data_IF_774338494777
#
_entry.id   IF_774338494777
#
_cell.length_a   1.000
_cell.length_b   1.000
_cell.length_c   1.000
_cell.angle_alpha   90.00
_cell.angle_beta   90.00
_cell.angle_gamma   90.00
#
_symmetry.space_group_name_H-M   'P 1'
#
loop_
_entity.id
_entity.type
_entity.pdbx_description
1 polymer ?
#
# COMPACT_ATOMS: atom_id res chain seq x y z
N UNK A 1 -4.24 -10.48 7.04
CA UNK A 1 -4.81 -10.64 8.20
C UNK A 1 -5.87 -11.61 8.19
N UNK A 2 -5.93 -12.72 8.66
CA UNK A 2 -7.29 -14.34 8.03
C UNK A 2 -8.41 -13.44 8.66
N UNK A 3 -9.60 -13.87 8.55
CA UNK A 3 -10.59 -13.68 9.06
C UNK A 3 -10.89 -14.08 10.36
N UNK A 4 -10.75 -15.05 10.56
CA UNK A 4 -10.19 -15.36 11.91
C UNK A 4 -9.29 -14.66 12.98
N UNK A 5 -8.25 -13.74 12.42
CA UNK A 5 -7.35 -13.06 13.37
C UNK A 5 -8.37 -11.86 13.80
N UNK A 6 -9.14 -11.23 12.26
CA UNK A 6 -9.99 -10.15 12.70
C UNK A 6 -10.79 -10.30 13.66
N UNK A 7 -11.65 -11.49 13.32
CA UNK A 7 -12.86 -11.71 14.49
C UNK A 7 -11.90 -12.20 16.38
N UNK A 8 -10.53 -12.47 16.32
CA UNK A 8 -10.53 -12.81 17.53
C UNK A 8 -10.06 -11.28 17.85
N UNK A 9 -9.21 -9.91 17.30
CA UNK A 9 -8.92 -8.83 17.30
C UNK A 9 -10.60 -8.07 17.99
N UNK A 10 -11.49 -8.20 17.39
CA UNK A 10 -12.90 -7.79 17.67
C UNK A 10 -13.01 -7.87 19.04
N UNK A 11 -13.04 -9.42 19.30
CA UNK A 11 -13.46 -9.91 21.17
C UNK A 11 -12.83 -8.81 21.91
N UNK A 12 -11.46 -9.31 21.54
CA UNK A 12 -10.91 -8.44 22.53
C UNK A 12 -11.18 -7.00 22.76
N UNK A 13 -11.29 -6.62 21.76
CA UNK A 13 -11.45 -4.88 22.33
C UNK A 13 -12.68 -4.91 22.67
N UNK A 14 -14.09 -5.60 22.81
CA UNK A 14 -15.08 -5.88 23.09
C UNK A 14 -14.71 -5.91 24.69
N UNK A 15 -13.98 -7.45 25.13
CA UNK A 15 -13.95 -7.31 26.59
C UNK A 15 -13.27 -6.52 27.35
N UNK A 16 -11.77 -5.73 26.83
CA UNK A 16 -11.46 -4.27 27.30
C UNK A 16 -12.62 -3.11 27.43
N UNK A 17 -13.28 -2.77 26.58
CA UNK A 17 -14.78 -2.05 26.39
C UNK A 17 -15.51 -2.64 28.17
N UNK A 18 -15.93 -3.97 28.38
CA UNK A 18 -16.68 -3.59 29.23
C UNK A 18 -15.90 -4.12 30.46
N UNK A 19 -14.40 -4.45 30.62
CA UNK A 19 -13.90 -4.32 31.46
C UNK A 19 -14.11 -2.79 32.07
N UNK A 20 -13.86 -2.09 30.90
CA UNK A 20 -13.65 -0.61 31.91
C UNK A 20 -14.90 0.24 32.17
N UNK A 21 -16.33 -0.50 31.54
CA UNK A 21 -17.56 -0.50 32.15
C UNK A 21 -17.66 -0.67 34.02
N UNK A 22 -17.38 -2.09 33.93
CA UNK A 22 -17.34 -2.58 35.10
C UNK A 22 -16.08 -1.92 36.10
N UNK A 23 -14.92 -2.02 35.78
CA UNK A 23 -14.50 -1.14 36.90
C UNK A 23 -13.45 0.09 37.27
N UNK A 24 -14.22 0.99 36.45
CA UNK A 24 -13.86 2.04 36.20
C UNK A 24 -12.21 2.75 36.13
N UNK A 25 -12.55 4.48 35.76
CA UNK A 25 -10.85 4.87 35.53
C UNK A 25 -10.05 4.67 35.90
N UNK A 26 -9.40 4.28 37.51
CA UNK A 26 -8.64 3.43 38.33
C UNK A 26 -8.27 2.82 37.69
N UNK A 27 -8.70 1.55 37.14
CA UNK A 27 -8.64 -0.06 36.93
C UNK A 27 -7.30 -0.28 36.20
N UNK A 28 -6.15 -0.53 36.85
CA UNK A 28 -4.47 -0.60 36.38
C UNK A 28 -4.56 -1.79 34.81
N UNK A 29 -4.77 -1.09 33.89
CA UNK A 29 -4.21 -1.19 32.48
C UNK A 29 -3.84 -0.65 32.30
N UNK A 30 -2.10 -0.72 31.40
CA UNK A 30 -1.23 0.59 31.03
C UNK A 30 -1.20 1.56 30.52
N UNK A 31 -2.52 2.03 30.03
CA UNK A 31 -3.11 2.99 29.70
C UNK A 31 -4.40 3.91 29.99
N UNK A 32 -4.17 5.28 30.04
CA UNK A 32 -5.19 5.96 30.29
C UNK A 32 -7.13 5.39 30.22
N UNK A 33 -7.69 5.44 30.71
CA UNK A 33 -9.04 4.82 30.67
C UNK A 33 -9.97 5.39 29.26
N UNK A 34 -9.97 6.66 29.40
CA UNK A 34 -9.88 7.50 28.13
C UNK A 34 -9.37 6.90 26.51
N UNK A 35 -8.26 6.65 26.68
CA UNK A 35 -7.35 6.65 25.63
C UNK A 35 -7.42 4.79 24.98
N UNK A 36 -7.62 4.49 26.10
CA UNK A 36 -7.54 2.81 25.70
C UNK A 36 -9.20 2.60 25.11
N UNK A 37 -9.79 3.02 25.40
CA UNK A 37 -11.69 2.90 24.48
C UNK A 37 -11.63 3.92 23.78
N UNK A 38 -10.84 5.19 23.33
CA UNK A 38 -10.82 5.49 22.14
C UNK A 38 -10.56 4.82 20.86
N UNK A 39 -9.00 4.07 21.93
CA UNK A 39 -8.38 3.42 20.01
C UNK A 39 -9.15 1.90 20.23
N UNK A 40 -9.44 1.77 21.23
CA UNK A 40 -10.42 0.08 21.11
C UNK A 40 -11.86 0.48 20.10
N UNK A 41 -12.38 1.97 19.94
CA UNK A 41 -13.62 2.10 19.32
C UNK A 41 -13.04 2.12 18.27
N UNK A 42 -11.56 3.35 17.22
CA UNK A 42 -10.84 3.18 16.24
C UNK A 42 -10.77 2.01 15.29
N UNK A 43 -10.31 1.15 16.52
CA UNK A 43 -9.73 -0.27 15.96
C UNK A 43 -11.37 -1.33 14.81
N UNK A 44 -12.44 -0.88 16.47
CA UNK A 44 -13.57 -1.66 15.91
C UNK A 44 -14.05 -0.90 14.96
N UNK A 45 -14.02 0.14 14.83
CA UNK A 45 -15.04 0.82 13.92
C UNK A 45 -14.33 0.61 12.26
N UNK A 46 -12.90 0.64 12.51
CA UNK A 46 -11.72 0.61 11.36
C UNK A 46 -12.57 -1.34 10.72
N UNK A 47 -12.34 -2.25 11.91
CA UNK A 47 -12.60 -3.55 11.61
C UNK A 47 -13.77 -3.92 11.03
N UNK A 48 -14.55 -3.15 11.41
CA UNK A 48 -16.06 -3.03 11.42
C UNK A 48 -16.22 -2.74 9.71
N UNK A 49 -15.86 -1.65 9.26
CA UNK A 49 -15.81 -0.84 8.02
C UNK A 49 -14.97 -1.67 6.59
N UNK A 50 -16.31 -2.56 6.55
CA UNK A 50 -16.54 -3.27 5.32
C UNK A 50 -16.50 -2.48 4.28
N UNK A 51 -15.44 -2.00 3.51
CA UNK A 51 -15.56 -1.92 2.21
C UNK A 51 -17.17 -1.04 1.28
N UNK A 52 -17.35 -0.37 2.33
CA UNK A 52 -18.34 0.79 1.61
C UNK A 52 -17.93 2.27 1.44
N UNK A 53 -16.79 2.24 0.60
CA UNK A 53 -16.93 3.14 0.05
C UNK A 53 -18.01 3.63 -1.08
N UNK A 54 -19.07 4.07 0.15
CA UNK A 54 -20.47 4.57 -1.42
C UNK A 54 -19.56 6.09 -1.77
N UNK A 55 -19.46 6.08 -3.14
CA UNK A 55 -19.24 7.48 -3.44
C UNK A 55 -19.94 8.21 -3.47
N UNK A 56 -19.23 9.46 -2.51
CA UNK A 56 -19.92 11.17 -2.76
C UNK A 56 -19.12 11.77 -1.73
N UNK A 57 -17.91 12.16 -1.58
CA UNK A 57 -17.50 13.90 -1.98
C UNK A 57 -16.54 14.04 -2.15
N UNK A 58 -16.68 14.77 -3.22
CA UNK A 58 -15.83 16.04 -3.24
C UNK A 58 -13.87 15.30 -3.10
N UNK A 59 -13.25 14.49 -3.91
CA UNK A 59 -11.68 15.09 -5.13
C UNK A 59 -11.56 14.80 -6.65
N UNK A 60 -11.16 16.04 -7.12
CA UNK A 60 -11.21 15.65 -8.67
C UNK A 60 -10.41 14.24 -9.04
N UNK A 61 -10.99 13.41 -8.92
CA UNK A 61 -10.86 12.01 -9.83
C UNK A 61 -9.77 12.05 -10.74
N UNK A 62 -8.47 12.46 -10.88
CA UNK A 62 -7.33 12.06 -11.21
C UNK A 62 -7.47 10.76 -11.38
N UNK A 63 -7.55 9.85 -12.87
CA UNK A 63 -7.95 8.90 -13.11
C UNK A 63 -7.36 7.71 -12.26
N UNK A 64 -8.24 6.88 -11.53
CA UNK A 64 -7.69 6.35 -10.05
C UNK A 64 -6.28 5.31 -10.76
N UNK A 65 -5.81 5.46 -10.58
CA UNK A 65 -4.47 4.25 -11.40
C UNK A 65 -4.37 3.03 -10.39
N UNK A 66 -5.33 1.81 -11.08
CA UNK A 66 -5.26 0.75 -10.38
C UNK A 66 -4.31 -0.05 -10.34
N UNK A 67 -3.84 -0.41 -9.50
CA UNK A 67 -2.89 -1.14 -9.75
C UNK A 67 -3.00 -3.26 -10.11
N UNK A 68 -2.94 -3.39 -10.98
CA UNK A 68 -2.89 -4.40 -11.42
C UNK A 68 -2.56 -5.58 -11.08
N UNK A 69 -2.84 -6.79 -10.95
CA UNK A 69 -1.96 -7.82 -10.32
C UNK A 69 -1.21 -8.50 -11.51
N UNK A 70 0.03 -8.96 -11.83
CA UNK A 70 0.95 -9.45 -12.70
C UNK A 70 0.43 -11.10 -12.90
N UNK A 71 -0.44 -11.74 -12.28
CA UNK A 71 -0.62 -12.85 -12.40
C UNK A 71 -2.16 -12.77 -13.43
N UNK A 72 -2.70 -11.47 -12.68
CA UNK A 72 -4.12 -11.37 -14.10
C UNK A 72 -3.58 -10.81 -15.31
N UNK A 73 -2.49 -9.91 -15.67
CA UNK A 73 -1.88 -9.13 -16.81
C UNK A 73 -0.77 -8.79 -16.66
N UNK A 74 -0.35 -9.10 -17.59
CA UNK A 74 1.19 -8.37 -17.82
C UNK A 74 1.27 -6.61 -18.70
N UNK A 75 2.10 -6.32 -18.25
CA UNK A 75 2.19 -4.78 -19.66
C UNK A 75 2.51 -5.15 -20.78
N UNK A 76 1.99 -4.31 -21.83
CA UNK A 76 2.47 -4.58 -23.07
C UNK A 76 4.37 -4.42 -23.37
N UNK A 77 4.44 -5.56 -24.01
CA UNK A 77 6.38 -5.30 -24.11
C UNK A 77 6.53 -4.33 -25.11
N UNK A 78 7.62 -3.40 -24.10
CA UNK A 78 8.24 -2.19 -24.43
C UNK A 78 7.52 -0.97 -23.45
N UNK A 79 6.54 -1.36 -23.01
CA UNK A 79 5.59 -0.35 -21.73
C UNK A 79 6.60 0.34 -20.67
N UNK A 80 6.55 1.73 -20.55
CA UNK A 80 7.33 1.70 -19.04
C UNK A 80 5.95 2.29 -18.13
N UNK A 81 5.86 0.99 -17.15
CA UNK A 81 5.28 1.05 -15.63
C UNK A 81 5.63 1.39 -14.76
N UNK A 82 4.56 1.33 -13.39
CA UNK A 82 5.21 1.03 -12.23
C UNK A 82 5.25 -0.60 -11.58
N UNK A 83 6.14 -1.01 -11.18
CA UNK A 83 6.10 -2.21 -10.01
C UNK A 83 6.16 -2.51 -8.73
N UNK A 84 5.59 -2.81 -8.03
CA UNK A 84 5.42 -2.74 -6.92
C UNK A 84 4.99 -4.73 -6.24
N UNK A 85 5.73 -4.62 -4.89
CA UNK A 85 5.31 -6.05 -4.06
C UNK A 85 4.63 -5.48 -3.24
N UNK A 86 3.32 -5.72 -3.35
CA UNK A 86 2.45 -5.21 -2.31
C UNK A 86 2.37 -6.72 -1.61
N UNK A 87 2.60 -6.39 -0.19
CA UNK A 87 1.99 -7.51 0.93
C UNK A 87 1.43 -6.86 2.24
N UNK A 88 0.35 -7.62 2.89
CA UNK A 88 0.02 -7.40 3.66
C UNK A 88 -1.40 -5.96 3.95
N UNK A 89 -1.03 -5.33 2.64
CA UNK A 89 -1.82 -4.23 2.50
C UNK A 89 -0.76 -3.13 2.21
N UNK A 90 0.34 -3.23 2.47
CA UNK A 90 1.15 -2.08 2.02
C UNK A 90 2.29 -2.35 0.90
N UNK A 91 2.51 -1.27 0.28
CA UNK A 91 3.78 -1.49 -0.51
C UNK A 91 4.91 -1.75 -0.21
N UNK A 92 6.04 -2.71 -0.28
CA UNK A 92 6.84 -2.94 0.44
C UNK A 92 8.12 -2.93 -0.33
N UNK A 93 8.18 -2.66 -1.78
CA UNK A 93 9.36 -2.43 -2.80
C UNK A 93 8.54 -2.21 -3.94
N UNK A 94 8.86 -0.97 -4.69
CA UNK A 94 8.09 -0.59 -6.13
C UNK A 94 9.75 0.48 -6.62
N UNK A 95 9.19 0.19 -8.31
CA UNK A 95 9.88 0.23 -8.99
C UNK A 95 9.70 1.11 -10.54
N UNK A 96 10.13 2.06 -10.89
CA UNK A 96 9.94 2.55 -12.32
C UNK A 96 10.82 1.33 -13.44
N UNK A 97 10.35 1.33 -14.54
CA UNK A 97 10.82 -0.70 -15.22
C UNK A 97 9.69 0.07 -16.42
N UNK A 98 10.72 -0.81 -17.39
CA UNK A 98 10.55 -0.88 -18.76
C UNK A 98 10.09 -2.47 -19.04
N UNK A 99 9.10 -2.94 -19.36
CA UNK A 99 8.32 -4.31 -19.58
C UNK A 99 9.24 -4.88 -20.70
N UNK A 100 9.44 -6.12 -20.41
CA UNK A 100 10.83 -6.70 -21.75
C UNK A 100 10.38 -8.27 -21.33
N UNK A 101 9.32 -8.86 -22.03
CA UNK A 101 9.15 -10.27 -21.45
C UNK A 101 10.05 -11.08 -21.35
N UNK A 102 10.29 -11.82 -20.45
CA UNK A 102 9.79 -12.07 -19.43
C UNK A 102 10.15 -11.48 -17.70
N UNK A 103 10.89 -10.50 -18.40
CA UNK A 103 11.46 -9.55 -17.14
C UNK A 103 11.16 -8.29 -16.90
N UNK A 104 11.59 -6.95 -16.05
CA UNK A 104 11.39 -5.57 -16.19
C UNK A 104 12.96 -5.14 -15.80
N UNK A 105 12.66 -4.14 -16.91
CA UNK A 105 13.92 -3.85 -16.87
C UNK A 105 14.16 -2.16 -16.47
N UNK A 106 15.29 -1.70 -15.39
CA UNK A 106 15.30 -0.59 -15.46
C UNK A 106 14.90 0.58 -16.19
N UNK A 107 13.82 1.45 -15.73
CA UNK A 107 14.14 3.23 -16.76
C UNK A 107 15.22 3.61 -16.08
N UNK A 108 16.89 3.71 -16.28
CA UNK A 108 17.93 4.12 -16.33
C UNK A 108 18.14 4.61 -14.78
N UNK A 109 19.11 3.91 -14.00
CA UNK A 109 19.47 4.48 -13.09
C UNK A 109 20.65 3.38 -12.25
N UNK A 110 21.33 2.25 -12.52
CA UNK A 110 22.04 1.07 -11.77
C UNK A 110 23.16 1.47 -12.92
N UNK A 111 23.62 2.17 -13.26
CA UNK A 111 25.16 2.05 -14.35
C UNK A 111 26.10 1.59 -13.01
N UNK A 112 26.52 0.21 -12.92
CA UNK A 112 28.33 0.36 -12.38
C UNK A 112 29.02 0.40 -13.19
N UNK A 113 29.78 1.03 -13.33
CA UNK A 113 31.32 1.51 -13.59
C UNK A 113 31.95 0.97 -13.31
N UNK A 114 32.32 -0.42 -13.27
CA UNK A 114 33.86 -0.86 -12.62
C UNK A 114 34.30 -0.96 -14.10
N UNK A 115 35.86 -0.68 -13.73
CA UNK A 115 37.12 -0.55 -14.54
C UNK A 115 37.26 -1.76 -15.55
N UNK A 116 36.88 -2.58 -14.83
CA UNK A 116 37.09 -3.92 -15.81
C UNK A 116 35.97 -4.34 -16.69
N UNK A 117 34.80 -3.93 -17.21
CA UNK A 117 33.38 -4.43 -17.63
C UNK A 117 32.64 -4.55 -17.09
N UNK A 118 31.45 -3.46 -17.51
CA UNK A 118 30.63 -2.94 -16.77
C UNK A 118 29.40 -4.27 -15.83
N UNK A 119 29.49 -3.94 -14.77
CA UNK A 119 28.49 -4.59 -13.57
C UNK A 119 27.23 -4.33 -14.03
N UNK A 120 26.41 -5.82 -13.99
CA UNK A 120 25.08 -5.62 -14.90
C UNK A 120 24.30 -5.84 -12.99
N UNK A 121 23.51 -4.93 -12.84
CA UNK A 121 22.93 -4.78 -11.22
C UNK A 121 21.39 -5.79 -11.31
N UNK A 122 21.15 -6.79 -11.51
CA UNK A 122 19.69 -7.66 -11.86
C UNK A 122 19.40 -7.27 -10.55
N UNK A 123 17.97 -6.38 -10.02
CA UNK A 123 17.18 -6.76 -9.11
C UNK A 123 16.57 -8.03 -9.02
N UNK A 124 16.72 -8.35 -8.13
CA UNK A 124 15.76 -10.05 -8.00
C UNK A 124 14.76 -9.23 -7.05
N UNK A 125 13.66 -8.77 -7.84
CA UNK A 125 12.56 -7.95 -7.77
C UNK A 125 11.32 -8.65 -7.69
N UNK A 126 10.16 -9.24 -6.87
CA UNK A 126 8.92 -9.89 -7.25
C UNK A 126 8.02 -9.37 -7.39
N UNK A 127 7.83 -8.86 -8.58
CA UNK A 127 6.96 -7.68 -8.71
C UNK A 127 5.64 -8.59 -8.66
N UNK A 128 4.31 -7.93 -7.85
CA UNK A 128 2.98 -8.70 -7.52
C UNK A 128 2.24 -8.02 -8.16
N UNK A 129 2.02 -6.94 -8.78
CA UNK A 129 1.23 -5.39 -9.34
C UNK A 129 2.39 -4.58 -9.64
N UNK A 130 1.44 -4.21 -10.91
CA UNK A 130 1.93 -2.95 -12.01
C UNK A 130 0.63 -1.85 -11.87
N UNK A 131 1.52 -0.69 -12.16
CA UNK A 131 0.31 0.44 -12.94
C UNK A 131 0.95 1.34 -14.02
N UNK A 132 0.30 1.63 -14.88
CA UNK A 132 1.22 2.77 -16.11
C UNK A 132 1.52 4.17 -15.74
N UNK A 133 2.43 4.02 -15.64
CA UNK A 133 2.85 5.49 -15.38
C UNK A 133 2.28 6.51 -16.19
N UNK A 134 1.78 7.93 -14.66
CA UNK A 134 1.45 9.15 -15.36
C UNK A 134 2.09 10.01 -17.05
N UNK A 135 1.38 10.40 -17.47
CA UNK A 135 1.74 11.63 -18.35
C UNK A 135 2.72 12.21 -17.90
N UNK A 136 3.80 12.74 -18.53
CA UNK A 136 4.36 13.86 -18.07
C UNK A 136 3.65 15.12 -17.59
N UNK A 137 4.48 15.98 -16.63
CA UNK A 137 3.60 16.76 -17.23
C UNK A 137 4.00 18.24 -17.89
N UNK A 138 2.85 19.01 -18.47
CA UNK A 138 2.96 19.98 -19.52
C UNK A 138 3.99 20.81 -19.33
N UNK A 139 4.65 21.64 -20.11
CA UNK A 139 5.55 22.49 -20.02
C UNK A 139 5.11 23.32 -19.68
N UNK A 140 5.49 23.75 -17.90
CA UNK A 140 4.51 25.07 -18.01
C UNK A 140 5.46 26.48 -18.80
N UNK A 141 4.25 26.81 -19.56
CA UNK A 141 5.06 28.17 -20.13
C UNK A 141 5.37 29.41 -19.64
N UNK A 142 6.79 29.32 -19.45
CA UNK A 142 7.64 30.33 -19.30
C UNK A 142 7.99 30.67 -20.87
N UNK A 143 7.76 32.00 -21.30
CA UNK A 143 8.00 32.25 -22.52
C UNK A 143 6.94 33.70 -22.30
N UNK A 144 7.39 34.63 -21.63
CA UNK A 144 7.73 36.14 -21.83
C UNK A 144 7.80 36.96 -20.88
#
# INVERSE_FOLDING_TARGET
>A
MTNEERLSLVERCKTIAAWREKYGDNANVMLPALEAKQIAEIALASLQADGSLTDEDTTPQSPAQQWIRCSERLPVEGQSVVIANIGHGCICEAAAVTYYPPHFALIEGLEASNYDGGASISLAFEATHWMPLLAAPEPGGDES
#
